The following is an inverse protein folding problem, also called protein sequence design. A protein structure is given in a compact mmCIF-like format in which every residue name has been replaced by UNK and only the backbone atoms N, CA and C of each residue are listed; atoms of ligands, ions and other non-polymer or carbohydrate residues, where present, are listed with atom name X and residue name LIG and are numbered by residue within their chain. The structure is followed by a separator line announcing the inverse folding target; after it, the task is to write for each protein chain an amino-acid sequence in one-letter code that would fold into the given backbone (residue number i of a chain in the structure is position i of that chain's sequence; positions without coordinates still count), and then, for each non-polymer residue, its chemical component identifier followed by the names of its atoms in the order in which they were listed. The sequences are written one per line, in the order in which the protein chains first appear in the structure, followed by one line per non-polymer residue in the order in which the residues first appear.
data_IF_284537760133
#
_entry.id   IF_284537760133
#
_cell.length_a   1.000
_cell.length_b   1.000
_cell.length_c   1.000
_cell.angle_alpha   90.00
_cell.angle_beta   90.00
_cell.angle_gamma   90.00
#
_symmetry.space_group_name_H-M   'P 1'
#
loop_
_entity.id
_entity.type
_entity.pdbx_description
1 polymer ?
#
# COMPACT_ATOMS: atom_id res chain seq x y z
N UNK A 1 -11.41 -24.59 -13.03
CA UNK A 1 -10.99 -23.42 -11.58
C UNK A 1 -11.89 -24.07 -10.47
N UNK A 2 -11.44 -24.46 -9.64
CA UNK A 2 -13.30 -24.56 -8.65
C UNK A 2 -13.22 -23.51 -7.43
N UNK A 3 -14.82 -23.02 -7.78
CA UNK A 3 -15.50 -21.97 -7.28
C UNK A 3 -15.14 -21.71 -5.77
N UNK A 4 -14.90 -20.76 -5.21
CA UNK A 4 -14.67 -20.50 -4.19
C UNK A 4 -16.26 -20.58 -3.10
N UNK A 5 -16.05 -20.20 -2.49
CA UNK A 5 -17.85 -20.21 -1.32
C UNK A 5 -18.22 -18.94 -1.60
N UNK A 6 -19.87 -19.11 -1.99
CA UNK A 6 -20.27 -17.78 -1.63
C UNK A 6 -19.79 -17.00 -0.04
N UNK A 7 -19.94 -15.53 -0.34
CA UNK A 7 -20.06 -14.71 -0.04
C UNK A 7 -18.36 -14.34 0.63
N UNK A 8 -17.28 -15.37 0.04
CA UNK A 8 -15.42 -14.99 -0.19
C UNK A 8 -15.26 -13.73 -0.62
N UNK A 9 -14.85 -12.72 -0.11
CA UNK A 9 -14.32 -11.54 -0.60
C UNK A 9 -13.67 -11.80 -1.72
N UNK A 10 -13.91 -10.65 -2.95
CA UNK A 10 -13.20 -11.36 -3.98
C UNK A 10 -11.81 -10.45 -4.35
N UNK A 11 -11.29 -9.92 -3.45
CA UNK A 11 -10.15 -9.30 -3.32
C UNK A 11 -9.99 -9.10 -1.63
N UNK A 12 -8.38 -9.19 -1.33
CA UNK A 12 -8.26 -9.07 0.26
C UNK A 12 -8.08 -7.44 0.70
N UNK A 13 -8.48 -6.19 -0.32
CA UNK A 13 -8.95 -5.02 -0.11
C UNK A 13 -10.08 -4.46 -0.80
N UNK A 14 -10.82 -5.32 -1.54
CA UNK A 14 -12.04 -5.43 -1.83
C UNK A 14 -13.26 -5.30 -1.09
N UNK A 15 -14.59 -4.47 -1.88
CA UNK A 15 -15.81 -4.89 -0.43
C UNK A 15 -16.50 -6.08 -1.09
N UNK A 16 -16.01 -6.16 -2.52
CA UNK A 16 -16.71 -7.30 -3.48
C UNK A 16 -16.85 -8.53 -3.02
N UNK A 17 -17.85 -9.50 -2.97
CA UNK A 17 -17.97 -11.11 -2.59
C UNK A 17 -18.58 -11.46 -3.63
N UNK A 18 -17.58 -12.83 -3.60
CA UNK A 18 -17.63 -13.82 -4.49
C UNK A 18 -19.19 -14.69 -4.70
N UNK A 19 -19.95 -14.62 -5.26
CA UNK A 19 -21.29 -15.33 -5.80
C UNK A 19 -21.58 -16.29 -7.02
N UNK A 20 -21.63 -17.52 -6.80
CA UNK A 20 -21.54 -18.51 -8.26
C UNK A 20 -20.33 -18.21 -9.42
N UNK A 21 -19.47 -17.88 -8.74
CA UNK A 21 -18.32 -17.50 -9.32
C UNK A 21 -17.83 -16.51 -9.70
N UNK A 22 -18.72 -15.37 -9.87
CA UNK A 22 -18.76 -13.97 -10.34
C UNK A 22 -18.57 -12.73 -9.04
N UNK A 23 -17.78 -12.06 -9.05
CA UNK A 23 -17.23 -10.72 -7.96
C UNK A 23 -18.43 -9.95 -8.05
N UNK A 24 -19.51 -9.40 -6.94
CA UNK A 24 -20.76 -9.05 -6.81
C UNK A 24 -20.17 -7.49 -5.98
N UNK A 25 -20.50 -6.29 -6.19
CA UNK A 25 -20.02 -5.53 -5.54
C UNK A 25 -21.37 -5.32 -4.59
N UNK A 26 -20.59 -5.21 -3.05
CA UNK A 26 -21.27 -5.37 -1.64
C UNK A 26 -20.60 -4.67 -0.70
N UNK A 27 -21.17 -3.43 0.16
CA UNK A 27 -20.72 -3.12 1.05
C UNK A 27 -19.46 -2.92 1.90
N UNK A 28 -19.12 -2.63 2.68
CA UNK A 28 -17.48 -2.63 3.31
C UNK A 28 -18.17 -3.70 4.36
N UNK A 29 -19.71 -3.87 4.76
CA UNK A 29 -19.73 -4.76 5.69
C UNK A 29 -19.81 -6.38 5.04
N UNK A 30 -19.43 -6.47 3.40
CA UNK A 30 -19.74 -7.57 3.00
C UNK A 30 -21.25 -7.87 2.57
N UNK A 31 -21.93 -7.24 2.36
CA UNK A 31 -23.85 -7.57 2.21
C UNK A 31 -24.10 -6.85 0.85
N UNK A 32 -23.91 -7.72 -0.14
CA UNK A 32 -24.41 -7.18 -1.53
C UNK A 32 -25.93 -6.29 -0.95
N UNK A 33 -26.06 -5.08 -2.11
CA UNK A 33 -26.84 -4.04 -1.75
C UNK A 33 -27.12 -3.08 -1.00
N UNK A 34 -25.81 -3.24 0.05
CA UNK A 34 -25.59 -2.48 1.12
C UNK A 34 -24.68 -1.50 0.32
N UNK A 35 -25.67 0.31 1.38
CA UNK A 35 -24.55 1.37 1.14
C UNK A 35 -23.84 1.93 1.88
N UNK A 36 -23.42 0.69 2.83
CA UNK A 36 -22.43 1.18 4.01
C UNK A 36 -20.75 0.75 2.66
N UNK A 37 -19.81 2.00 3.61
CA UNK A 37 -18.42 2.31 2.97
C UNK A 37 -17.45 2.82 3.93
N UNK A 38 -16.57 2.07 3.94
CA UNK A 38 -15.41 2.50 4.84
C UNK A 38 -15.10 4.48 5.00
N UNK A 39 -15.40 4.45 6.08
CA UNK A 39 -14.72 6.13 6.50
C UNK A 39 -13.50 6.32 6.28
N UNK A 40 -12.63 7.72 6.24
CA UNK A 40 -11.40 7.80 6.14
C UNK A 40 -10.46 7.58 6.73
N UNK A 41 -11.19 6.88 8.04
CA UNK A 41 -10.40 6.32 9.15
C UNK A 41 -10.48 4.77 8.81
N UNK A 42 -11.24 3.87 8.07
CA UNK A 42 -10.95 2.98 7.20
C UNK A 42 -12.22 2.01 8.40
N UNK A 43 -13.07 2.83 9.20
CA UNK A 43 -13.95 1.80 9.61
C UNK A 43 -15.25 1.98 9.27
N UNK A 44 -15.92 0.87 8.60
CA UNK A 44 -17.46 0.30 8.13
C UNK A 44 -18.79 1.01 9.03
N UNK A 45 -19.24 2.19 7.71
CA UNK A 45 -20.34 2.74 8.53
C UNK A 45 -19.76 4.07 9.35
N UNK A 46 -18.14 4.34 9.50
CA UNK A 46 -17.61 5.44 10.49
C UNK A 46 -18.21 6.88 9.78
N UNK A 47 -17.54 7.34 10.78
CA UNK A 47 -18.29 8.66 11.08
C UNK A 47 -16.77 9.84 10.48
N UNK A 48 -16.12 9.33 10.70
CA UNK A 48 -14.61 9.88 10.36
C UNK A 48 -13.90 10.67 11.16
N UNK A 49 -14.33 10.65 12.46
CA UNK A 49 -13.79 10.84 13.21
C UNK A 49 -12.75 10.53 14.30
N UNK A 50 -12.43 9.45 14.24
CA UNK A 50 -11.56 8.28 15.08
C UNK A 50 -10.18 8.63 14.48
N UNK A 51 -9.98 9.19 13.76
CA UNK A 51 -8.41 9.31 13.43
C UNK A 51 -7.98 10.64 12.81
N UNK A 52 -6.72 10.93 12.36
CA UNK A 52 -6.23 12.34 11.55
C UNK A 52 -5.61 11.75 10.56
N UNK A 53 -5.67 12.67 9.69
CA UNK A 53 -4.91 13.26 7.81
C UNK A 53 -3.75 13.19 8.65
N UNK A 54 -2.47 12.42 7.99
CA UNK A 54 -1.00 12.82 8.46
C UNK A 54 -0.73 12.56 6.68
N UNK A 55 0.77 13.55 6.64
CA UNK A 55 1.11 13.80 5.27
C UNK A 55 2.43 14.80 5.64
N UNK A 56 3.70 13.85 4.34
CA UNK A 56 4.57 14.61 4.90
C UNK A 56 5.27 14.44 3.15
N UNK A 57 6.82 14.87 2.91
CA UNK A 57 7.42 14.90 2.20
C UNK A 57 9.31 14.70 2.24
N UNK A 58 9.45 13.77 1.82
CA UNK A 58 10.81 13.37 1.86
C UNK A 58 11.52 14.20 -0.06
N UNK A 59 12.69 14.75 0.31
CA UNK A 59 13.32 15.32 -0.84
C UNK A 59 14.52 15.09 -0.75
N UNK A 60 15.73 15.02 0.22
CA UNK A 60 16.76 14.92 0.28
C UNK A 60 17.47 13.12 0.84
N UNK A 61 17.22 12.03 -0.06
CA UNK A 61 18.03 11.10 -0.50
C UNK A 61 19.70 11.11 -0.45
N UNK A 62 20.00 10.23 0.88
CA UNK A 62 21.30 9.56 0.44
C UNK A 62 21.79 8.28 0.04
N UNK A 63 22.47 8.03 -0.58
CA UNK A 63 23.26 6.70 -0.95
C UNK A 63 22.70 5.37 -0.29
N UNK A 64 21.89 4.66 -0.34
CA UNK A 64 21.53 3.52 -0.17
C UNK A 64 20.06 3.99 0.85
N UNK A 65 20.31 3.02 1.59
CA UNK A 65 18.18 2.91 2.05
C UNK A 65 18.33 4.24 3.10
N UNK A 66 17.46 5.13 2.87
CA UNK A 66 16.78 6.25 3.62
C UNK A 66 15.53 6.29 4.25
N UNK A 67 15.32 6.47 5.54
CA UNK A 67 14.14 6.48 6.46
C UNK A 67 13.32 7.58 5.75
N UNK A 68 11.99 7.29 5.39
CA UNK A 68 11.19 8.28 4.80
C UNK A 68 9.85 8.46 6.08
N UNK A 69 9.62 7.48 6.48
CA UNK A 69 8.17 7.38 7.70
C UNK A 69 8.03 5.78 8.31
N UNK A 70 7.94 5.83 9.79
CA UNK A 70 7.06 4.96 10.24
C UNK A 70 5.51 4.50 10.11
N UNK A 71 4.80 3.95 9.15
CA UNK A 71 3.34 4.02 9.57
C UNK A 71 3.19 3.24 10.57
N UNK A 72 2.15 3.89 11.31
CA UNK A 72 1.96 2.63 12.56
C UNK A 72 0.40 1.50 11.98
N UNK A 73 0.54 0.36 12.96
CA UNK A 73 -0.55 -0.19 12.98
C UNK A 73 -1.83 0.16 13.20
N UNK A 74 -3.42 0.27 12.21
CA UNK A 74 -4.32 1.15 12.36
C UNK A 74 -4.37 2.35 11.22
N UNK A 75 -3.35 2.34 10.65
CA UNK A 75 -2.92 3.50 9.48
C UNK A 75 -3.35 2.75 8.23
N UNK A 76 -4.39 3.86 8.08
CA UNK A 76 -5.53 3.44 6.78
C UNK A 76 -5.50 4.38 5.79
N UNK A 77 -5.99 4.35 4.22
CA UNK A 77 -6.07 4.83 3.24
C UNK A 77 -4.62 5.64 2.92
N UNK A 78 -3.23 4.53 3.25
CA UNK A 78 -1.84 4.99 2.76
C UNK A 78 -2.10 5.13 1.63
N UNK A 79 -1.28 6.31 1.03
CA UNK A 79 -0.52 7.21 -0.33
C UNK A 79 0.60 7.40 -0.43
N UNK A 80 1.08 6.49 -0.47
CA UNK A 80 3.01 7.09 -0.52
C UNK A 80 3.37 7.32 -2.18
N UNK A 81 3.81 7.91 -2.67
CA UNK A 81 4.46 8.18 -4.28
C UNK A 81 5.77 8.73 -4.25
N UNK A 82 6.76 7.69 -4.91
CA UNK A 82 8.35 8.58 -5.43
C UNK A 82 7.87 8.99 -6.62
N UNK A 83 8.62 10.04 -6.96
CA UNK A 83 7.88 10.85 -8.03
C UNK A 83 9.60 10.57 -8.46
N UNK A 84 9.64 10.69 -9.51
CA UNK A 84 11.15 10.65 -10.38
C UNK A 84 11.94 12.11 -10.05
N UNK A 85 13.18 12.70 -9.94
CA UNK A 85 13.73 13.69 -9.97
C UNK A 85 13.63 14.57 -10.94
N UNK A 86 12.73 15.21 -11.29
CA UNK A 86 12.03 16.60 -12.06
C UNK A 86 11.38 15.56 -13.11
N UNK A 87 10.67 14.69 -12.76
CA UNK A 87 10.24 13.61 -13.52
C UNK A 87 10.78 12.99 -14.45
N UNK A 88 12.03 12.73 -14.22
CA UNK A 88 12.77 11.66 -15.13
C UNK A 88 12.54 10.06 -14.34
N UNK A 89 11.97 9.23 -15.40
CA UNK A 89 11.96 7.95 -15.33
C UNK A 89 12.72 6.89 -14.42
N UNK A 90 14.01 7.70 -15.20
CA UNK A 90 15.14 6.64 -14.15
C UNK A 90 15.79 7.62 -13.00
N UNK A 91 15.15 7.83 -12.12
CA UNK A 91 15.92 8.63 -11.43
C UNK A 91 16.87 7.79 -9.96
N UNK A 92 16.99 6.00 -9.85
CA UNK A 92 17.29 5.74 -9.27
C UNK A 92 16.90 5.65 -7.72
N UNK A 93 15.69 5.97 -7.47
CA UNK A 93 15.53 6.32 -6.43
C UNK A 93 13.85 4.77 -6.16
N UNK A 94 13.94 3.75 -5.47
CA UNK A 94 13.03 2.97 -5.52
C UNK A 94 12.54 3.00 -3.88
N UNK A 95 11.29 3.05 -4.03
CA UNK A 95 10.74 2.81 -2.31
C UNK A 95 10.81 0.88 -1.72
N UNK A 96 11.18 1.31 -0.47
CA UNK A 96 11.64 -0.19 0.09
C UNK A 96 10.42 -0.10 1.04
N UNK A 97 10.01 -1.30 2.03
CA UNK A 97 9.26 -1.27 3.07
C UNK A 97 10.05 -2.63 3.65
N UNK A 98 9.96 -2.14 5.31
CA UNK A 98 10.23 -3.09 6.13
C UNK A 98 9.15 -3.61 6.94
N UNK A 99 9.08 -4.71 7.54
CA UNK A 99 8.09 -4.87 8.80
C UNK A 99 8.71 -4.94 9.58
N UNK A 100 7.93 -4.58 11.27
CA UNK A 100 8.66 -4.26 12.48
C UNK A 100 9.73 -5.13 12.97
N UNK A 101 10.12 -6.29 12.27
CA UNK A 101 10.76 -7.17 12.78
C UNK A 101 12.44 -6.57 12.09
N UNK A 102 11.86 -5.50 11.46
CA UNK A 102 13.53 -5.14 10.30
C UNK A 102 13.81 -6.42 9.29
N UNK A 103 12.48 -6.76 8.78
CA UNK A 103 12.82 -8.05 7.49
C UNK A 103 12.37 -6.42 6.64
N UNK A 104 12.17 -7.11 5.23
CA UNK A 104 12.40 -6.23 4.26
C UNK A 104 11.18 -6.84 3.60
N UNK A 105 9.66 -6.51 2.88
CA UNK A 105 8.70 -7.07 2.58
C UNK A 105 8.95 -6.54 1.15
N UNK A 106 9.53 -5.39 0.84
CA UNK A 106 9.59 -4.67 -0.63
C UNK A 106 11.04 -3.81 -0.27
N UNK A 107 11.68 -4.41 -2.02
CA UNK A 107 12.85 -4.21 -2.56
C UNK A 107 14.22 -3.98 -1.22
N UNK A 108 14.54 -5.23 -0.56
CA UNK A 108 15.46 -5.40 0.22
C UNK A 108 16.80 -6.20 -0.81
N UNK A 109 17.87 -5.65 0.17
CA UNK A 109 19.28 -6.46 0.07
C UNK A 109 19.52 -5.66 -1.69
N UNK A 110 19.20 -4.69 -2.26
CA UNK A 110 19.23 -3.77 -3.47
C UNK A 110 18.69 -4.47 -4.31
N UNK A 111 18.24 -5.40 -4.09
CA UNK A 111 17.02 -5.94 -5.70
C UNK A 111 15.62 -5.57 -5.61
N UNK A 112 15.51 -4.62 -6.69
CA UNK A 112 14.06 -3.91 -6.86
C UNK A 112 13.37 -4.80 -7.80
N UNK A 113 11.77 -4.71 -7.47
CA UNK A 113 10.92 -5.32 -8.07
C UNK A 113 10.11 -4.02 -9.34
N UNK A 114 10.63 -4.77 -10.42
CA UNK A 114 9.88 -3.71 -11.53
C UNK A 114 8.17 -3.73 -12.02
N UNK A 115 7.72 -4.83 -11.37
CA UNK A 115 6.20 -4.43 -11.57
C UNK A 115 5.43 -4.31 -10.19
N UNK A 116 3.77 -4.62 -10.62
CA UNK A 116 3.22 -4.23 -9.27
C UNK A 116 2.99 -5.75 -8.38
N UNK A 117 3.59 -5.31 -7.07
CA UNK A 117 3.51 -6.25 -5.65
C UNK A 117 1.80 -6.11 -5.21
N UNK A 118 1.67 -7.01 -4.39
CA UNK A 118 1.08 -7.06 -3.40
C UNK A 118 1.26 -7.85 -2.11
N UNK A 119 1.72 -7.14 -1.59
CA UNK A 119 2.28 -7.42 0.11
C UNK A 119 1.43 -7.14 0.98
N UNK A 120 1.19 -8.63 1.97
CA UNK A 120 0.58 -8.77 2.61
C UNK A 120 1.19 -8.63 4.19
N UNK A 121 0.38 -7.81 4.54
CA UNK A 121 0.42 -7.46 5.89
C UNK A 121 -0.53 -7.18 6.91
N UNK A 122 -0.03 -8.66 7.41
CA UNK A 122 -1.22 -8.99 8.95
C UNK A 122 -2.78 -8.58 8.35
N UNK A 123 -3.73 -8.89 8.05
CA UNK A 123 -4.83 -9.09 7.55
C UNK A 123 -5.28 -7.98 6.38
N UNK A 124 -3.90 -6.84 6.07
CA UNK A 124 -4.08 -6.00 5.25
C UNK A 124 -3.13 -6.35 4.37
N UNK A 125 -2.89 -5.59 2.91
CA UNK A 125 -2.61 -5.68 2.32
C UNK A 125 -2.06 -4.23 1.38
N UNK A 126 -0.96 -4.16 1.17
CA UNK A 126 -0.44 -3.12 0.82
C UNK A 126 0.14 -3.43 -0.84
N UNK A 127 -0.55 -2.40 -1.96
CA UNK A 127 -0.35 -2.34 -3.18
C UNK A 127 1.17 -1.85 -3.85
N UNK A 128 2.23 -1.99 -4.49
CA UNK A 128 3.20 -1.62 -5.25
C UNK A 128 2.93 -1.33 -6.72
N UNK A 129 3.14 -0.25 -7.25
CA UNK A 129 3.07 -0.26 -8.60
C UNK A 129 3.95 -0.85 -9.49
N UNK A 130 5.51 -1.36 -8.73
CA UNK A 130 6.39 -1.40 -9.26
C UNK A 130 7.09 0.30 -9.93
N UNK A 131 8.33 -0.29 -10.90
CA UNK A 131 9.06 1.13 -11.27
C UNK A 131 9.29 1.12 -12.76
N UNK A 132 8.16 0.56 -13.62
CA UNK A 132 8.04 0.90 -14.98
C UNK A 132 6.79 2.19 -15.41
N UNK A 133 5.86 2.91 -13.99
CA UNK A 133 5.22 3.58 -14.22
C UNK A 133 6.67 5.36 -14.24
N UNK A 134 5.65 6.78 -14.70
CA UNK A 134 6.26 8.02 -13.91
C UNK A 134 6.15 8.00 -12.75
N UNK A 135 5.62 7.20 -11.53
CA UNK A 135 5.85 7.62 -9.97
C UNK A 135 5.27 6.18 -9.00
N UNK A 136 6.47 5.52 -8.57
CA UNK A 136 6.02 4.48 -7.80
C UNK A 136 5.28 5.16 -6.67
N UNK A 137 4.25 3.90 -6.84
CA UNK A 137 3.49 4.42 -5.24
C UNK A 137 3.23 2.37 -4.37
N UNK A 138 3.05 3.33 -3.19
CA UNK A 138 2.86 1.91 -1.92
C UNK A 138 1.49 2.87 -2.24
N UNK A 139 0.27 2.01 -1.90
CA UNK A 139 -1.16 2.08 -1.12
C UNK A 139 -1.56 0.68 -0.35
N UNK A 140 -2.62 1.32 0.23
CA UNK A 140 -3.38 0.64 1.64
C UNK A 140 -4.40 0.98 1.37
N UNK A 141 -6.05 0.38 1.59
CA UNK A 141 -7.17 0.93 2.00
C UNK A 141 -7.37 0.56 2.93
N UNK A 142 -7.05 -0.48 3.83
CA UNK A 142 -7.56 -0.93 4.48
C UNK A 142 -6.46 -0.76 5.86
N UNK A 143 -6.92 -0.11 7.50
CA UNK A 143 -6.04 -0.32 8.55
C UNK A 143 -4.80 -1.36 8.25
N UNK A 144 -3.48 -1.06 8.55
CA UNK A 144 -2.54 -2.08 8.87
C UNK A 144 -2.38 -3.24 9.63
N UNK A 145 -2.21 -4.11 9.48
CA UNK A 145 -2.39 -4.85 11.47
C UNK A 145 -0.79 -4.67 11.76
N UNK A 146 0.60 -4.19 11.49
CA UNK A 146 1.13 -4.21 12.24
C UNK A 146 2.36 -2.79 11.73
N UNK A 147 3.00 -2.19 12.06
CA UNK A 147 3.86 -0.93 12.03
C UNK A 147 4.88 -1.64 10.72
N UNK A 148 4.71 -0.85 9.95
CA UNK A 148 5.81 -0.61 8.72
C UNK A 148 6.94 0.17 8.95
N UNK A 149 7.94 0.59 7.79
CA UNK A 149 8.81 1.25 7.85
C UNK A 149 9.20 1.25 6.38
N UNK A 150 8.90 2.52 6.00
CA UNK A 150 8.76 3.15 4.03
C UNK A 150 10.08 3.87 4.18
N UNK A 151 11.12 3.35 3.32
CA UNK A 151 12.29 3.62 3.06
C UNK A 151 12.40 3.89 1.84
N UNK A 152 13.10 4.62 1.17
CA UNK A 152 13.13 4.72 -0.13
C UNK A 152 15.10 4.75 -0.64
N UNK A 153 15.32 3.59 -1.53
CA UNK A 153 16.62 2.97 -1.56
C UNK A 153 17.20 4.07 -3.08
N UNK A 154 18.31 4.68 -2.77
CA UNK A 154 18.67 5.64 -3.62
C UNK A 154 20.00 4.74 -3.73
N UNK A 155 19.86 4.55 -5.43
CA UNK A 155 21.09 3.35 -6.04
C UNK A 155 21.97 4.48 -6.96
N UNK A 156 21.43 5.52 -7.28
CA UNK A 156 22.29 5.95 -8.39
C UNK A 156 23.09 6.92 -7.69
N UNK A 157 23.80 7.94 -8.45
CA UNK A 157 24.76 9.05 -7.81
C UNK A 157 23.78 10.28 -6.99
N UNK A 158 24.48 10.71 -6.36
CA UNK A 158 23.08 11.67 -5.50
C UNK A 158 23.39 12.89 -6.48
N UNK A 159 24.16 13.34 -7.68
CA UNK A 159 24.18 14.27 -7.87
C UNK A 159 24.53 14.08 -9.87
N UNK A 160 24.42 15.41 -10.53
CA UNK A 160 24.24 15.52 -11.94
C UNK A 160 25.34 14.62 -12.77
#
# INVERSE_FOLDING_TARGET
APKVVDGTPCSPDSTGVCVQGKCIKAGCDGKIGSTKKFDKCGICGGDNKGCKKVSGLFTKPMHGYNFVVMLPAGAANIDIRQRGYKGMLSDDNYLAVKNSNGHYLLNGNYIVSAGERDIHVKNSLLRYSGTTGLSETLQAAKPLGEVLTVEVLCAGKLTP
#
